data_IF_333176395245
#
_entry.id   IF_333176395245
#
_cell.length_a   1.000
_cell.length_b   1.000
_cell.length_c   1.000
_cell.angle_alpha   90.00
_cell.angle_beta   90.00
_cell.angle_gamma   90.00
#
_symmetry.space_group_name_H-M   'P 1'
#
loop_
_entity.id
_entity.type
_entity.pdbx_description
1 polymer ?
#
# COMPACT_ATOMS: atom_id res chain seq x y z
N UNK A 1 7.84 -15.39 -18.98
CA UNK A 1 8.03 -14.47 -17.36
C UNK A 1 9.53 -13.78 -17.93
N UNK A 2 8.70 -12.54 -17.64
CA UNK A 2 9.97 -11.64 -18.10
C UNK A 2 10.23 -11.28 -17.00
N UNK A 3 11.26 -10.94 -16.78
CA UNK A 3 12.75 -10.92 -15.52
C UNK A 3 12.15 -9.51 -14.54
N UNK A 4 11.76 -10.43 -13.60
CA UNK A 4 11.70 -9.22 -12.81
C UNK A 4 12.81 -8.78 -11.28
N UNK A 5 12.93 -7.47 -12.55
CA UNK A 5 14.07 -6.46 -11.47
C UNK A 5 13.53 -6.08 -10.73
N UNK A 6 13.62 -5.84 -9.40
CA UNK A 6 12.96 -5.72 -8.21
C UNK A 6 13.59 -4.32 -8.11
N UNK A 7 14.66 -3.76 -8.67
CA UNK A 7 15.38 -2.34 -9.12
C UNK A 7 13.92 -1.68 -10.00
N UNK A 8 13.48 -1.79 -10.87
CA UNK A 8 12.87 -1.52 -11.59
C UNK A 8 11.61 -1.17 -10.79
N UNK A 9 10.82 -2.33 -9.81
CA UNK A 9 9.81 -2.05 -8.97
C UNK A 9 9.97 -0.56 -7.82
N UNK A 10 11.25 -0.55 -7.61
CA UNK A 10 11.63 0.48 -7.04
C UNK A 10 11.41 1.55 -7.05
N UNK A 11 11.72 2.32 -8.55
CA UNK A 11 11.21 3.29 -8.66
C UNK A 11 9.31 3.77 -8.67
N UNK A 12 8.26 2.96 -8.72
CA UNK A 12 7.22 2.89 -8.72
C UNK A 12 6.27 2.91 -7.21
N UNK A 13 7.32 2.43 -6.50
CA UNK A 13 6.72 2.43 -4.73
C UNK A 13 6.65 3.57 -4.34
N UNK A 14 5.56 4.43 -4.16
CA UNK A 14 4.81 5.77 -3.70
C UNK A 14 4.96 5.56 -2.21
N UNK A 15 4.37 4.77 -1.57
CA UNK A 15 4.23 4.81 0.26
C UNK A 15 3.75 3.31 0.55
N UNK A 16 4.58 2.84 1.95
CA UNK A 16 4.36 1.60 1.89
C UNK A 16 4.15 1.98 3.43
N UNK A 17 2.84 1.22 3.68
CA UNK A 17 2.37 1.28 5.43
C UNK A 17 1.65 -0.39 5.98
N UNK A 18 1.21 -0.56 7.18
CA UNK A 18 0.97 -1.47 7.96
C UNK A 18 -0.34 -0.55 8.52
N UNK A 19 -1.35 -1.99 8.24
CA UNK A 19 -2.55 -1.53 9.55
C UNK A 19 -2.99 -2.94 9.99
N UNK A 20 -3.52 -2.77 11.14
CA UNK A 20 -4.13 -4.00 11.91
C UNK A 20 -5.57 -4.36 10.67
N UNK A 21 -5.68 -5.30 11.83
CA UNK A 21 -6.97 -6.39 10.81
C UNK A 21 -8.67 -5.57 11.03
N UNK A 22 -8.38 -3.93 11.34
CA UNK A 22 -9.88 -3.28 11.68
C UNK A 22 -9.23 -2.02 10.82
N UNK A 23 -8.51 -1.77 9.85
CA UNK A 23 -8.02 -0.91 9.38
C UNK A 23 -7.24 0.39 10.01
N UNK A 24 -6.37 0.45 11.17
CA UNK A 24 -5.67 1.42 11.92
C UNK A 24 -4.44 0.99 11.51
N UNK A 25 -4.14 2.29 10.85
CA UNK A 25 -2.36 1.99 10.71
C UNK A 25 -1.56 1.86 12.01
N UNK A 26 -0.38 0.93 12.06
CA UNK A 26 0.63 0.56 12.71
C UNK A 26 2.11 0.78 12.71
N UNK A 27 2.27 1.07 11.31
CA UNK A 27 3.39 1.84 11.18
C UNK A 27 3.35 3.28 10.91
N UNK A 28 4.68 3.75 10.70
CA UNK A 28 4.93 4.91 9.77
C UNK A 28 4.03 4.83 8.20
N UNK A 29 4.69 6.04 7.71
CA UNK A 29 4.33 6.24 6.47
C UNK A 29 5.51 5.94 5.84
N UNK A 30 5.94 5.19 4.99
CA UNK A 30 7.51 5.40 4.70
C UNK A 30 7.42 5.85 3.20
N UNK A 31 7.25 6.88 2.69
CA UNK A 31 7.21 7.68 1.37
C UNK A 31 8.46 7.56 0.76
N UNK A 32 8.51 7.83 -0.94
CA UNK A 32 9.43 8.27 -2.00
C UNK A 32 8.92 8.90 -2.38
N UNK A 33 9.56 10.69 -1.99
CA UNK A 33 8.72 11.66 -2.33
C UNK A 33 10.07 12.59 -3.51
N UNK A 34 10.15 12.12 -4.76
CA UNK A 34 10.83 12.57 -5.53
C UNK A 34 12.38 11.75 -5.48
N UNK A 35 13.66 12.27 -5.85
CA UNK A 35 14.93 11.60 -6.24
C UNK A 35 15.30 11.43 -4.27
N UNK A 36 14.53 11.78 -3.60
CA UNK A 36 15.01 11.97 -2.27
C UNK A 36 15.43 10.49 -1.62
N UNK A 37 16.32 10.61 -0.01
CA UNK A 37 16.09 9.27 0.75
C UNK A 37 14.32 9.40 1.38
N UNK A 38 14.08 8.55 2.01
CA UNK A 38 12.79 7.76 2.05
C UNK A 38 12.29 8.79 3.36
N UNK A 39 11.19 9.14 3.17
CA UNK A 39 10.76 9.67 4.23
C UNK A 39 9.76 8.86 4.90
N UNK A 40 9.91 9.35 6.53
CA UNK A 40 9.37 8.49 7.49
C UNK A 40 8.18 9.01 8.10
N UNK A 41 6.90 9.29 7.97
CA UNK A 41 5.82 9.97 8.73
C UNK A 41 5.33 9.08 9.61
N UNK A 42 5.29 9.26 11.09
CA UNK A 42 4.34 8.73 12.28
C UNK A 42 3.43 9.25 12.50
N UNK A 43 2.71 10.41 12.13
CA UNK A 43 2.09 11.20 12.29
C UNK A 43 0.66 10.33 11.53
N UNK A 44 0.86 9.55 10.75
CA UNK A 44 -0.56 8.10 10.68
C UNK A 44 0.03 7.36 11.20
N UNK A 45 -0.04 6.55 12.26
CA UNK A 45 -0.09 5.23 13.34
C UNK A 45 -1.25 6.37 13.98
N UNK A 46 -2.30 5.00 14.21
CA UNK A 46 -3.42 5.05 14.54
C UNK A 46 -4.77 5.64 13.82
N UNK A 47 -4.08 6.27 12.66
CA UNK A 47 -5.31 6.62 12.19
C UNK A 47 -6.01 5.54 11.02
N UNK A 48 -7.58 5.46 10.97
CA UNK A 48 -8.32 4.29 10.56
C UNK A 48 -8.18 4.42 9.19
N UNK A 49 -8.38 3.70 8.00
CA UNK A 49 -8.59 4.03 6.80
C UNK A 49 -9.77 3.23 6.31
N UNK A 50 -10.78 2.81 7.42
CA UNK A 50 -12.15 1.70 6.94
C UNK A 50 -13.53 2.93 6.24
N UNK A 51 -13.00 3.98 6.11
CA UNK A 51 -13.84 5.00 5.60
C UNK A 51 -13.55 4.77 4.04
N UNK A 52 -12.41 4.58 4.06
CA UNK A 52 -12.03 4.69 2.48
C UNK A 52 -12.96 3.74 1.74
N UNK A 53 -13.56 3.85 0.32
CA UNK A 53 -14.73 3.39 -0.14
C UNK A 53 -13.63 1.32 -0.77
N UNK A 54 -12.63 1.82 -0.97
CA UNK A 54 -11.79 0.57 -1.75
C UNK A 54 -10.93 -0.22 -0.98
N UNK A 55 -10.54 0.57 0.55
CA UNK A 55 -9.69 -0.30 1.35
C UNK A 55 -10.33 -0.91 2.14
N UNK A 56 -11.40 -1.32 2.98
CA UNK A 56 -12.69 -2.37 3.16
C UNK A 56 -12.61 -3.49 2.65
N UNK A 57 -12.90 -3.53 1.30
CA UNK A 57 -12.69 -4.92 -0.06
C UNK A 57 -11.27 -5.15 -0.09
N UNK A 58 -10.48 -4.02 0.17
CA UNK A 58 -8.80 -4.89 0.11
C UNK A 58 -8.29 -5.46 0.93
N UNK A 59 -9.01 -4.70 2.01
CA UNK A 59 -7.93 -5.67 3.56
C UNK A 59 -8.97 -6.71 3.71
N UNK A 60 -9.98 -6.70 3.51
CA UNK A 60 -11.04 -8.19 3.80
C UNK A 60 -10.32 -9.43 2.34
N UNK A 61 -9.93 -8.94 1.51
CA UNK A 61 -9.05 -9.70 0.04
C UNK A 61 -8.08 -10.02 0.97
N UNK A 62 -7.53 -9.31 1.34
CA UNK A 62 -5.45 -10.06 1.95
C UNK A 62 -5.80 -10.81 3.21
N UNK A 63 -6.97 -10.68 3.92
CA UNK A 63 -7.05 -11.37 5.53
C UNK A 63 -7.30 -12.64 4.87
N UNK A 64 -8.61 -12.85 3.65
CA UNK A 64 -9.36 -14.25 3.70
C UNK A 64 -8.12 -15.01 2.51
N UNK A 65 -7.34 -14.97 2.25
CA UNK A 65 -6.32 -15.22 1.64
C UNK A 65 -5.00 -16.32 2.21
N UNK A 66 -5.65 -17.40 2.00
CA UNK A 66 -4.87 -18.17 2.92
C UNK A 66 -3.46 -18.48 2.79
N UNK A 67 -3.14 -18.10 1.31
CA UNK A 67 -1.89 -18.06 0.59
C UNK A 67 -0.64 -17.35 0.46
N UNK A 68 -1.58 -15.92 1.43
CA UNK A 68 -0.69 -14.50 1.84
C UNK A 68 0.34 -14.27 0.24
N UNK A 69 -0.63 -14.37 -0.65
CA UNK A 69 -0.13 -13.78 -2.03
C UNK A 69 -0.39 -11.96 -1.84
N UNK A 70 -0.08 -11.63 -3.12
CA UNK A 70 -0.24 -9.76 -3.15
C UNK A 70 -1.26 -9.86 -3.84
N UNK A 71 -2.36 -8.88 -3.57
CA UNK A 71 -3.39 -8.80 -4.09
C UNK A 71 -3.59 -7.31 -4.14
N UNK A 72 -3.86 -6.59 -5.96
CA UNK A 72 -4.10 -5.62 -6.37
C UNK A 72 -5.28 -4.89 -6.42
N UNK A 73 -5.27 -3.60 -5.79
CA UNK A 73 -6.27 -2.90 -6.13
C UNK A 73 -6.89 -2.33 -7.84
N UNK A 74 -8.09 -2.07 -7.93
CA UNK A 74 -7.95 -1.10 -8.90
C UNK A 74 -7.47 -0.23 -8.92
N UNK A 75 -7.28 0.48 -9.97
CA UNK A 75 -6.66 2.13 -10.18
C UNK A 75 -7.38 2.98 -9.39
N UNK A 76 -6.81 3.98 -8.64
CA UNK A 76 -7.68 4.96 -7.59
C UNK A 76 -6.36 6.46 -7.90
N UNK A 77 -7.44 7.75 -7.81
CA UNK A 77 -6.54 8.42 -7.39
C UNK A 77 -6.22 9.24 -5.82
N UNK A 78 -4.97 8.85 -5.65
CA UNK A 78 -4.58 9.34 -3.77
C UNK A 78 -5.58 10.73 -3.87
N UNK A 79 -6.57 10.60 -2.74
CA UNK A 79 -6.90 12.04 -2.16
C UNK A 79 -5.99 13.30 -1.80
N UNK A 80 -4.75 12.79 -0.97
CA UNK A 80 -3.62 14.14 -0.82
C UNK A 80 -2.57 14.61 -1.36
N UNK A 81 -2.33 13.66 -2.97
CA UNK A 81 -1.62 13.80 -3.60
C UNK A 81 -2.06 13.99 -5.06
N UNK A 82 -2.90 13.83 -5.92
CA UNK A 82 -3.90 13.86 -6.90
C UNK A 82 -3.02 12.54 -7.78
N UNK A 83 -2.28 11.40 -7.00
CA UNK A 83 -1.61 10.37 -8.14
C UNK A 83 -2.41 9.93 -8.14
N UNK A 84 -2.47 9.06 -9.95
CA UNK A 84 -2.96 7.45 -9.99
C UNK A 84 -2.56 6.61 -9.57
N UNK A 85 -2.59 6.02 -8.56
CA UNK A 85 -2.26 4.59 -7.96
C UNK A 85 -2.51 3.46 -7.85
N UNK A 86 -2.37 2.23 -7.81
CA UNK A 86 -2.61 1.08 -7.48
C UNK A 86 -2.34 0.53 -6.21
N UNK A 87 -2.69 -0.36 -5.29
CA UNK A 87 -2.25 -0.55 -3.68
C UNK A 87 -2.43 -1.83 -4.22
N UNK A 88 -0.92 -2.66 -3.53
CA UNK A 88 -0.82 -3.82 -3.20
C UNK A 88 -0.66 -4.30 -2.14
N UNK A 89 -1.04 -5.37 -1.82
CA UNK A 89 -2.15 -5.68 -0.13
C UNK A 89 -1.79 -7.11 0.05
N UNK A 90 -0.77 -7.32 0.92
CA UNK A 90 -0.72 -8.52 1.70
C UNK A 90 -0.76 -8.60 3.07
N UNK A 91 -1.10 -9.82 3.66
CA UNK A 91 -1.43 -10.76 5.17
C UNK A 91 0.24 -11.20 5.03
N UNK A 92 0.81 -10.16 6.10
CA UNK A 92 2.30 -10.51 6.64
C UNK A 92 2.34 -10.54 8.21
N UNK A 93 1.04 -10.71 9.04
CA UNK A 93 1.10 -11.48 10.05
C UNK A 93 -0.28 -12.07 10.40
N UNK A 94 -0.95 -12.55 11.47
CA UNK A 94 -2.14 -13.05 11.83
C UNK A 94 -3.16 -11.85 12.23
N UNK A 95 -2.09 -10.29 12.64
CA UNK A 95 -2.93 -9.21 13.09
C UNK A 95 -2.81 -8.20 12.33
N UNK A 96 -1.91 -8.32 10.87
CA UNK A 96 -1.60 -7.26 10.21
C UNK A 96 -1.39 -7.49 8.90
N UNK A 97 -1.55 -6.38 8.21
CA UNK A 97 -1.58 -6.15 6.39
C UNK A 97 -0.94 -5.35 6.00
N UNK A 98 0.22 -5.90 5.09
CA UNK A 98 0.81 -4.73 4.48
C UNK A 98 0.21 -3.91 3.39
N UNK A 99 0.38 -2.44 2.92
CA UNK A 99 -0.26 -2.33 1.87
C UNK A 99 1.24 -1.06 1.18
N UNK A 100 1.05 -1.63 -0.21
CA UNK A 100 2.29 -0.80 -0.71
C UNK A 100 1.20 0.28 -2.39
N UNK A 101 1.60 1.21 -1.68
CA UNK A 101 1.28 2.27 -2.80
C UNK A 101 1.93 2.24 -3.97
N UNK A 102 1.77 1.86 -5.37
CA UNK A 102 2.92 2.35 -6.84
C UNK A 102 1.78 3.24 -7.83
N UNK A 103 2.75 4.06 -8.31
CA UNK A 103 2.29 4.46 -8.83
C UNK A 103 2.31 3.86 -10.56
N UNK A 104 0.88 4.07 -10.98
CA UNK A 104 0.78 3.86 -12.16
C UNK A 104 1.04 4.77 -13.59
N UNK A 105 2.00 3.86 -14.47
CA UNK A 105 2.13 4.78 -15.60
C UNK A 105 1.09 4.62 -16.42
N UNK A 106 0.74 6.13 -16.78
CA UNK A 106 0.24 6.53 -18.14
C UNK A 106 1.33 6.65 -19.34
N UNK A 107 0.87 6.13 -20.20
CA UNK A 107 1.67 5.38 -21.39
C UNK A 107 0.87 7.01 -22.44
#
# INVERSE_FOLDING_TARGET
RKSQNPNLLSNFVFRIYATNLIGSQVSPNYMKIGNSSIDIDSSFVGRNWSWRPYFLEQLYKSMKDTRAEWIISNPYYDISYGILLVTYSKKISEQNVLFVDAQVLEY
#
